data_IF_088827203617
#
_entry.id   IF_088827203617
#
_cell.length_a   1.000
_cell.length_b   1.000
_cell.length_c   1.000
_cell.angle_alpha   90.00
_cell.angle_beta   90.00
_cell.angle_gamma   90.00
#
_symmetry.space_group_name_H-M   'P 1'
#
loop_
_entity.id
_entity.type
_entity.pdbx_description
1 polymer ?
#
# COMPACT_ATOMS: atom_id res chain seq x y z
N UNK A 1 -5.58 15.17 -3.33
CA UNK A 1 -4.97 15.87 -2.70
C UNK A 1 -5.14 15.92 -1.20
N UNK A 2 -6.54 16.17 -0.29
CA UNK A 2 -6.26 15.82 1.02
C UNK A 2 -5.64 14.99 1.48
N UNK A 3 -5.19 13.87 1.25
CA UNK A 3 -4.11 12.51 1.23
C UNK A 3 -2.76 12.68 1.72
N UNK A 4 -2.42 14.25 0.92
CA UNK A 4 -0.98 14.70 1.38
C UNK A 4 -1.18 16.20 1.84
N UNK A 5 -2.51 16.84 2.32
CA UNK A 5 -2.30 18.80 2.65
C UNK A 5 -3.07 18.62 4.52
N UNK A 6 -2.30 19.69 5.08
CA UNK A 6 -3.15 19.31 6.67
C UNK A 6 -2.21 18.71 7.48
N UNK A 7 -3.68 17.81 7.60
CA UNK A 7 -3.56 16.71 8.79
C UNK A 7 -4.32 16.01 7.89
N UNK A 8 -4.18 14.30 8.23
CA UNK A 8 -4.66 13.20 8.43
C UNK A 8 -4.96 12.42 9.26
N UNK A 9 -6.22 11.78 9.49
CA UNK A 9 -6.67 10.68 10.29
C UNK A 9 -5.85 9.62 10.13
N UNK A 10 -5.13 9.23 11.54
CA UNK A 10 -4.45 7.80 11.85
C UNK A 10 -5.02 6.94 13.04
N UNK A 11 -4.71 6.05 13.29
CA UNK A 11 -4.83 5.11 14.36
C UNK A 11 -3.10 4.99 15.33
N UNK A 12 -3.38 5.73 16.99
CA UNK A 12 -2.13 5.81 17.42
C UNK A 12 -2.81 5.37 18.86
N UNK A 13 -1.70 4.25 19.70
CA UNK A 13 -2.75 3.86 21.23
C UNK A 13 -3.96 3.46 21.12
N UNK A 14 -4.57 3.25 19.82
CA UNK A 14 -5.62 2.17 19.23
C UNK A 14 -7.06 3.39 19.60
N UNK A 15 -6.54 4.77 19.57
CA UNK A 15 -7.15 5.77 19.30
C UNK A 15 -7.29 6.75 17.46
N UNK A 16 -8.26 7.20 17.37
CA UNK A 16 -8.11 8.06 16.37
C UNK A 16 -7.75 9.08 16.35
N UNK A 17 -6.24 9.92 15.87
CA UNK A 17 -6.00 11.60 16.25
C UNK A 17 -5.74 11.85 14.94
N UNK A 18 -5.60 12.93 14.66
CA UNK A 18 -5.18 13.74 13.34
C UNK A 18 -3.81 14.21 13.73
N UNK A 19 -2.91 13.86 12.18
CA UNK A 19 -0.92 14.11 12.36
C UNK A 19 -1.15 14.78 10.69
N UNK A 20 -0.06 15.53 11.06
CA UNK A 20 0.85 15.80 9.69
C UNK A 20 0.45 15.11 8.72
N UNK A 21 0.18 15.56 7.51
CA UNK A 21 0.70 14.30 6.26
C UNK A 21 1.84 14.71 5.91
N UNK A 22 2.53 13.46 5.10
CA UNK A 22 3.91 13.92 4.78
C UNK A 22 4.69 13.25 5.35
N UNK A 23 4.52 12.94 7.24
CA UNK A 23 5.59 12.69 8.41
C UNK A 23 6.45 11.48 7.78
N UNK A 24 7.67 11.31 7.94
CA UNK A 24 8.58 10.71 7.87
C UNK A 24 8.26 9.47 8.50
N UNK A 25 8.27 7.95 7.83
CA UNK A 25 8.49 6.86 8.75
C UNK A 25 9.56 5.87 8.39
N UNK A 26 10.22 5.31 9.52
CA UNK A 26 10.98 4.08 9.07
C UNK A 26 10.20 2.75 8.93
N UNK A 27 10.52 1.92 8.15
CA UNK A 27 9.49 0.54 7.59
C UNK A 27 10.74 -0.40 7.81
N UNK A 28 10.23 -1.05 9.22
CA UNK A 28 11.27 -3.04 9.06
C UNK A 28 10.79 -3.72 8.01
N UNK A 29 11.26 -3.82 6.99
CA UNK A 29 10.52 -4.95 6.22
C UNK A 29 11.37 -5.93 6.41
N UNK A 30 11.40 -7.61 6.67
CA UNK A 30 11.60 -8.90 7.07
C UNK A 30 12.05 -8.82 5.45
N UNK A 31 13.60 -9.35 5.19
CA UNK A 31 13.94 -10.11 4.00
C UNK A 31 14.36 -8.62 3.06
N UNK A 32 14.01 -7.02 3.12
CA UNK A 32 14.42 -6.26 2.64
C UNK A 32 14.72 -5.52 3.46
N UNK A 33 14.98 -5.43 4.66
CA UNK A 33 15.83 -4.37 5.43
C UNK A 33 14.50 -3.56 5.51
N UNK A 34 15.46 -2.04 5.94
CA UNK A 34 14.90 -0.65 6.26
C UNK A 34 14.60 0.36 5.22
N UNK A 35 13.48 0.39 5.01
CA UNK A 35 12.83 1.58 4.16
C UNK A 35 12.28 2.53 4.66
N UNK A 36 12.22 3.59 3.96
CA UNK A 36 12.09 5.21 4.69
C UNK A 36 9.99 5.07 3.58
N UNK A 37 9.37 5.85 4.57
CA UNK A 37 7.80 5.92 4.13
C UNK A 37 7.36 7.52 4.17
N UNK A 38 6.24 7.80 3.81
CA UNK A 38 5.79 9.07 4.21
C UNK A 38 4.45 8.88 4.49
N UNK A 39 3.78 9.51 5.76
CA UNK A 39 2.68 8.96 5.74
C UNK A 39 1.48 10.03 5.09
N UNK A 40 0.68 8.81 5.08
CA UNK A 40 -0.49 9.43 3.37
C UNK A 40 -1.86 9.62 4.11
N UNK A 41 -2.87 10.28 3.85
CA UNK A 41 -4.28 10.05 3.91
C UNK A 41 -4.78 9.22 3.75
N UNK A 42 -5.60 8.06 3.83
CA UNK A 42 -6.04 6.60 3.01
C UNK A 42 -6.99 5.89 4.14
N UNK A 43 -8.26 5.49 3.65
CA UNK A 43 -9.40 5.10 4.90
C UNK A 43 -8.75 3.68 5.96
N UNK A 44 -7.86 2.60 4.89
CA UNK A 44 -7.25 1.51 6.20
C UNK A 44 -6.51 2.27 7.68
N UNK A 45 -6.00 3.39 7.81
CA UNK A 45 -5.89 3.62 9.05
C UNK A 45 -6.67 4.06 9.49
N UNK A 46 -7.87 3.84 9.57
CA UNK A 46 -8.95 4.16 10.18
C UNK A 46 -10.12 2.64 10.24
N UNK A 47 -10.14 2.60 9.09
CA UNK A 47 -11.16 0.95 8.90
C UNK A 47 -10.20 -0.61 9.52
N UNK A 48 -9.04 -0.64 9.28
CA UNK A 48 -8.17 -1.57 9.72
C UNK A 48 -8.53 -1.93 11.52
N UNK A 49 -8.44 -1.03 12.33
CA UNK A 49 -8.20 -0.70 13.75
C UNK A 49 -9.83 -1.20 13.88
N UNK A 50 -10.94 -1.28 13.15
CA UNK A 50 -12.32 -1.80 13.09
C UNK A 50 -12.26 -2.90 13.30
N UNK A 51 -11.48 -3.80 12.50
CA UNK A 51 -11.41 -4.75 11.88
C UNK A 51 -10.65 -6.14 12.57
N UNK A 52 -9.86 -5.16 13.58
CA UNK A 52 -8.44 -6.22 14.24
C UNK A 52 -8.68 -4.92 15.66
N UNK A 53 -9.58 -5.74 16.56
CA UNK A 53 -9.50 -4.71 17.35
C UNK A 53 -8.33 -4.39 18.46
N UNK A 54 -7.54 -5.83 18.23
CA UNK A 54 -6.03 -5.21 18.88
C UNK A 54 -5.23 -4.63 18.00
N UNK A 55 -5.33 -3.87 17.18
CA UNK A 55 -4.53 -3.02 16.71
C UNK A 55 -4.59 -1.57 17.41
N UNK A 56 -3.22 -1.19 17.58
CA UNK A 56 -3.17 -0.25 18.79
C UNK A 56 -2.72 0.88 17.33
N UNK A 57 -2.16 0.76 16.46
CA UNK A 57 -1.43 1.75 15.63
C UNK A 57 -1.65 1.16 13.94
N UNK A 58 -2.30 2.49 13.38
CA UNK A 58 -2.75 1.79 11.74
C UNK A 58 -2.41 3.20 10.88
N UNK A 59 -1.20 3.41 10.06
CA UNK A 59 -1.26 4.47 9.12
C UNK A 59 -0.73 4.24 7.89
N UNK A 60 -1.38 4.53 7.21
CA UNK A 60 -1.10 4.43 5.30
C UNK A 60 0.14 5.45 5.16
N UNK A 61 1.14 4.90 4.08
CA UNK A 61 2.24 4.96 3.52
C UNK A 61 2.10 5.58 1.89
N UNK A 62 2.92 6.26 1.77
CA UNK A 62 3.56 6.59 0.08
C UNK A 62 5.49 6.21 0.29
N UNK A 63 5.75 5.47 -0.67
CA UNK A 63 7.07 5.31 -0.60
C UNK A 63 7.01 5.92 -2.07
N UNK A 64 8.13 6.84 -2.35
CA UNK A 64 8.34 7.39 -3.37
C UNK A 64 10.19 7.66 -3.49
N UNK A 65 10.39 8.27 -4.98
CA UNK A 65 11.80 8.45 -5.18
C UNK A 65 12.24 10.26 -4.09
N UNK A 66 13.28 10.84 -4.27
CA UNK A 66 13.47 12.09 -4.35
C UNK A 66 12.85 12.90 -4.67
N UNK A 67 12.72 12.90 -6.07
CA UNK A 67 11.75 13.88 -7.06
C UNK A 67 10.84 14.37 -6.75
N UNK A 68 9.83 12.81 -6.40
CA UNK A 68 8.79 13.02 -6.43
C UNK A 68 7.99 13.17 -4.91
N UNK A 69 8.80 13.28 -3.64
CA UNK A 69 8.74 13.14 -2.27
C UNK A 69 9.06 14.92 -2.58
N UNK A 70 9.85 15.46 -3.04
CA UNK A 70 10.02 17.04 -3.30
C UNK A 70 8.74 17.70 -3.72
N UNK A 71 8.18 17.26 -4.88
CA UNK A 71 7.20 17.61 -5.50
C UNK A 71 6.03 17.41 -4.57
N UNK A 72 5.75 16.24 -4.03
CA UNK A 72 4.86 16.19 -2.99
C UNK A 72 4.52 17.51 -1.89
N UNK A 73 5.99 17.39 -1.42
CA UNK A 73 5.96 18.87 0.08
C UNK A 73 5.67 20.00 -1.02
N UNK A 74 6.37 19.89 -2.07
CA UNK A 74 6.06 21.68 -3.02
C UNK A 74 4.14 21.74 -2.90
N UNK A 75 3.91 20.76 -3.48
CA UNK A 75 2.31 20.54 -3.43
C UNK A 75 1.52 20.81 -2.12
N UNK A 76 1.92 20.20 -1.02
CA UNK A 76 1.23 20.34 0.42
C UNK A 76 1.51 21.76 0.55
N UNK A 77 2.74 22.26 0.58
CA UNK A 77 3.13 23.81 1.33
C UNK A 77 2.44 24.92 0.25
N UNK A 78 2.07 24.64 -0.97
CA UNK A 78 0.96 25.45 -1.63
C UNK A 78 -0.30 25.41 -1.07
N UNK A 79 -0.94 24.36 -1.01
CA UNK A 79 -2.18 23.87 -0.76
C UNK A 79 -2.11 24.50 1.10
N UNK A 80 -1.60 24.53 1.90
CA UNK A 80 -1.42 24.50 3.40
C UNK A 80 -1.65 26.27 3.34
N UNK A 81 -0.71 26.68 2.87
CA UNK A 81 -0.47 28.45 2.57
C UNK A 81 -1.62 29.03 2.11
N UNK A 82 -3.03 28.14 1.38
CA UNK A 82 -4.06 28.43 0.62
C UNK A 82 -3.83 29.00 -0.65
N UNK A 83 -2.82 29.14 -1.46
CA UNK A 83 -2.19 29.41 -2.84
C UNK A 83 -2.72 28.69 -3.42
N UNK A 84 -2.61 27.33 -3.51
CA UNK A 84 -3.40 26.46 -4.44
C UNK A 84 -5.00 26.01 -3.97
N UNK A 85 -6.09 26.37 -4.25
CA UNK A 85 -7.21 24.92 -3.38
C UNK A 85 -7.42 23.52 -3.80
N UNK A 86 -7.27 23.07 -3.27
CA UNK A 86 -7.17 21.20 -3.41
C UNK A 86 -7.72 20.98 -4.40
N UNK A 87 -8.86 21.52 -5.25
CA UNK A 87 -9.42 21.38 -6.62
C UNK A 87 -7.81 21.44 -7.69
N UNK A 88 -7.39 23.00 -7.48
CA UNK A 88 -6.70 23.33 -8.45
C UNK A 88 -5.44 22.26 -8.52
N UNK A 89 -5.20 22.25 -7.16
CA UNK A 89 -3.75 21.47 -6.86
C UNK A 89 -4.36 19.72 -7.81
N UNK A 90 -5.17 19.67 -7.39
CA UNK A 90 -5.62 18.04 -8.18
C UNK A 90 -5.32 18.27 -9.28
N UNK A 91 -5.84 19.07 -10.35
CA UNK A 91 -5.68 19.51 -11.70
C UNK A 91 -4.64 19.56 -12.15
N UNK A 92 -3.55 20.19 -11.60
CA UNK A 92 -2.15 20.45 -11.62
C UNK A 92 -1.68 19.35 -11.35
N UNK A 93 -1.70 17.90 -10.56
CA UNK A 93 -1.29 17.15 -10.38
C UNK A 93 -1.66 16.42 -11.56
N UNK A 94 -2.61 16.22 -11.58
CA UNK A 94 -3.24 14.80 -13.13
C UNK A 94 -2.86 15.35 -13.99
N UNK A 95 -2.67 17.00 -14.61
CA UNK A 95 -1.87 17.60 -15.57
C UNK A 95 -0.79 17.21 -15.68
N UNK A 96 0.25 17.40 -14.78
CA UNK A 96 1.62 16.19 -14.69
C UNK A 96 1.63 15.29 -15.26
N UNK A 97 0.91 14.40 -14.47
CA UNK A 97 0.76 13.21 -14.47
C UNK A 97 0.36 12.31 -15.82
N UNK A 98 -0.45 13.36 -16.81
CA UNK A 98 -0.35 13.01 -17.80
C UNK A 98 0.45 13.32 -19.32
N UNK A 99 1.22 14.32 -18.54
CA UNK A 99 2.92 14.89 -19.21
C UNK A 99 4.04 14.38 -18.73
N UNK A 100 4.30 13.80 -18.13
CA UNK A 100 5.16 12.59 -17.34
C UNK A 100 4.21 11.42 -16.75
N UNK A 101 3.50 10.31 -17.36
CA UNK A 101 3.52 9.49 -16.57
C UNK A 101 4.35 8.78 -16.06
N UNK A 102 3.83 8.32 -15.13
CA UNK A 102 4.77 7.36 -14.08
C UNK A 102 5.38 5.99 -14.73
N UNK A 103 7.00 6.50 -14.99
CA UNK A 103 7.51 5.41 -15.26
C UNK A 103 7.54 4.12 -14.68
N UNK A 104 6.95 2.64 -15.44
CA UNK A 104 6.17 1.88 -14.96
C UNK A 104 7.81 1.04 -14.31
N UNK A 105 8.92 1.62 -14.65
CA UNK A 105 10.37 0.44 -13.97
C UNK A 105 10.11 1.12 -12.59
N UNK A 106 9.36 2.64 -12.17
CA UNK A 106 9.46 2.63 -10.94
C UNK A 106 8.26 1.66 -9.89
N UNK A 107 7.93 0.89 -10.38
CA UNK A 107 6.93 -0.21 -9.88
C UNK A 107 8.14 -1.27 -9.56
N UNK A 108 8.85 -1.16 -10.03
CA UNK A 108 10.15 -2.32 -10.50
C UNK A 108 11.49 -1.91 -9.68
N UNK A 109 12.31 -0.46 -9.59
CA UNK A 109 13.00 0.03 -9.06
C UNK A 109 13.54 -0.75 -7.76
N UNK A 110 15.03 -1.08 -8.39
CA UNK A 110 15.74 -2.50 -7.67
C UNK A 110 15.79 -1.49 -6.18
N UNK A 111 16.40 -2.52 -5.20
CA UNK A 111 16.91 -1.89 -4.06
C UNK A 111 15.48 -1.51 -3.06
N UNK A 112 14.68 -0.82 -3.46
CA UNK A 112 13.37 -0.29 -2.48
C UNK A 112 12.58 -1.16 -1.93
N UNK A 113 11.08 -0.27 -1.09
CA UNK A 113 10.21 -1.81 -0.65
C UNK A 113 9.08 -1.51 -1.84
N UNK A 114 8.51 -2.54 -1.83
CA UNK A 114 7.50 -3.25 -2.95
C UNK A 114 6.63 -1.92 -2.88
N UNK A 115 6.31 -1.72 -4.61
CA UNK A 115 5.35 -0.77 -4.62
C UNK A 115 3.85 -0.67 -4.38
N UNK A 116 3.29 -2.14 -3.87
CA UNK A 116 2.23 -2.07 -3.01
C UNK A 116 2.35 -3.28 -1.70
N UNK A 117 2.31 -2.52 -0.56
CA UNK A 117 3.00 -4.35 0.66
C UNK A 117 1.86 -3.19 1.55
N UNK A 118 1.89 -4.42 2.86
CA UNK A 118 1.87 -3.96 4.33
C UNK A 118 2.69 -5.03 5.00
N UNK A 119 3.22 -4.08 6.45
CA UNK A 119 3.91 -3.99 7.15
C UNK A 119 2.73 -4.63 8.18
N UNK A 120 2.44 -5.60 9.33
CA UNK A 120 2.59 -6.14 10.24
C UNK A 120 3.42 -6.44 11.67
N UNK A 121 3.23 -4.92 12.34
CA UNK A 121 4.39 -5.73 13.67
C UNK A 121 3.44 -6.04 15.14
N UNK A 122 3.71 -6.93 15.46
CA UNK A 122 3.25 -7.30 17.06
C UNK A 122 3.90 -8.25 17.65
N UNK A 123 3.03 -9.05 18.31
CA UNK A 123 4.11 -10.50 19.64
C UNK A 123 3.45 -11.74 18.91
N UNK A 124 4.45 -12.65 18.64
CA UNK A 124 4.18 -13.95 18.15
C UNK A 124 4.81 -14.67 19.43
N UNK A 125 4.07 -15.95 19.55
CA UNK A 125 4.53 -16.59 20.99
C UNK A 125 5.16 -15.71 22.76
N UNK A 126 4.64 -14.21 22.53
CA UNK A 126 5.05 -13.46 23.49
C UNK A 126 6.29 -12.40 23.03
N UNK A 127 6.95 -13.23 21.82
CA UNK A 127 8.08 -12.02 21.35
C UNK A 127 7.68 -10.67 20.02
N UNK A 128 8.50 -9.83 20.11
CA UNK A 128 8.07 -9.25 18.85
C UNK A 128 8.71 -9.98 17.53
N UNK A 129 7.25 -9.46 16.68
CA UNK A 129 7.20 -10.47 15.33
C UNK A 129 6.86 -9.31 14.39
N UNK A 130 7.59 -9.35 13.26
CA UNK A 130 7.08 -8.12 11.92
C UNK A 130 6.78 -9.53 10.76
N UNK A 131 5.28 -9.07 10.34
CA UNK A 131 5.36 -9.77 8.78
C UNK A 131 5.14 -8.79 7.74
N UNK A 132 5.40 -8.92 6.33
CA UNK A 132 5.33 -7.87 5.50
C UNK A 132 4.73 -8.93 4.35
N UNK A 133 3.76 -8.18 3.74
CA UNK A 133 3.50 -8.47 2.55
C UNK A 133 3.36 -7.24 1.22
N UNK A 134 3.88 -8.51 0.48
CA UNK A 134 3.92 -7.13 -1.20
C UNK A 134 2.59 -7.82 -2.16
N UNK A 135 2.18 -7.09 -2.71
CA UNK A 135 1.23 -7.66 -4.06
C UNK A 135 2.44 -7.90 -5.41
N UNK A 136 2.37 -9.08 -5.61
CA UNK A 136 3.55 -9.90 -6.27
C UNK A 136 3.42 -9.59 -8.01
N UNK A 137 2.16 -9.75 -8.43
CA UNK A 137 0.87 -9.70 -9.69
C UNK A 137 0.34 -8.60 -10.31
N UNK A 138 0.14 -7.44 -10.86
CA UNK A 138 -0.86 -6.40 -11.08
C UNK A 138 -1.35 -7.01 -12.57
N UNK A 139 -2.40 -6.17 -12.66
CA UNK A 139 -3.55 -6.51 -13.43
C UNK A 139 -2.61 -5.20 -14.91
N UNK A 140 -2.01 -4.24 -14.58
CA UNK A 140 -1.70 -3.61 -15.43
C UNK A 140 -0.52 -2.30 -14.24
N UNK A 141 0.18 -1.41 -15.46
CA UNK A 141 1.15 -0.56 -15.01
C UNK A 141 0.60 0.25 -14.50
N UNK A 142 -0.72 0.87 -14.84
CA UNK A 142 -1.35 2.40 -14.85
C UNK A 142 -2.06 2.08 -13.19
N UNK A 143 -1.81 3.26 -12.68
CA UNK A 143 -3.25 3.31 -11.81
C UNK A 143 -4.14 2.98 -11.83
N UNK A 144 -5.10 3.30 -12.74
CA UNK A 144 -6.32 2.92 -13.11
C UNK A 144 -6.60 1.48 -13.45
N UNK A 145 -5.76 0.76 -13.79
CA UNK A 145 -5.89 -1.00 -14.10
C UNK A 145 -5.81 -1.54 -12.43
N UNK A 146 -4.52 -0.83 -11.74
CA UNK A 146 -4.70 -0.91 -10.12
C UNK A 146 -5.69 -0.75 -9.42
N UNK A 147 -6.73 0.13 -9.36
CA UNK A 147 -7.49 0.57 -8.81
C UNK A 147 -8.80 0.01 -8.90
N UNK A 148 -9.08 0.04 -10.91
CA UNK A 148 -10.31 -0.55 -11.53
C UNK A 148 -10.45 -1.82 -11.46
N UNK A 149 -9.67 -2.79 -11.59
CA UNK A 149 -9.61 -3.88 -11.46
C UNK A 149 -10.02 -4.79 -10.37
N UNK A 150 -9.08 -4.32 -9.11
CA UNK A 150 -9.48 -4.67 -7.90
C UNK A 150 -10.66 -4.55 -7.42
N UNK A 151 -11.63 -3.21 -7.77
CA UNK A 151 -13.11 -3.17 -7.99
C UNK A 151 -13.84 -3.63 -8.11
N UNK A 152 -13.67 -3.90 -9.79
CA UNK A 152 -14.59 -4.61 -10.41
C UNK A 152 -14.47 -6.20 -9.56
N UNK A 153 -13.33 -7.10 -9.60
CA UNK A 153 -13.48 -8.24 -8.54
C UNK A 153 -14.15 -8.21 -7.45
N UNK A 154 -13.55 -6.88 -6.35
CA UNK A 154 -14.71 -6.91 -5.05
C UNK A 154 -16.16 -7.06 -5.39
N UNK A 155 -16.52 -6.07 -6.34
CA UNK A 155 -17.82 -5.79 -6.26
C UNK A 155 -18.77 -6.88 -6.67
N UNK A 156 -18.11 -7.94 -7.76
CA UNK A 156 -18.92 -9.42 -8.41
C UNK A 156 -18.55 -10.16 -7.28
N UNK A 157 -17.75 -10.40 -6.54
CA UNK A 157 -17.56 -10.90 -5.34
C UNK A 157 -18.61 -10.55 -4.14
N UNK A 158 -18.69 -9.34 -4.41
CA UNK A 158 -19.95 -8.97 -3.03
C UNK A 158 -21.26 -9.28 -3.60
N UNK A 159 -21.35 -9.31 -4.78
CA UNK A 159 -22.66 -9.39 -5.40
C UNK A 159 -22.98 -11.13 -5.55
N UNK A 160 -21.76 -12.17 -5.51
CA UNK A 160 -22.31 -13.23 -5.27
C UNK A 160 -22.69 -13.84 -4.04
N UNK A 161 -22.12 -12.88 -2.69
CA UNK A 161 -21.99 -13.47 -1.58
C UNK A 161 -22.66 -12.18 -0.61
N UNK A 162 -24.12 -11.77 -1.29
CA UNK A 162 -24.43 -10.20 -0.26
C UNK A 162 -24.43 -10.31 1.29
N UNK A 163 -24.14 -9.60 1.81
CA UNK A 163 -24.13 -9.26 3.53
C UNK A 163 -24.52 -7.90 3.42
N UNK A 164 -25.86 -8.35 4.16
CA UNK A 164 -26.23 -6.47 4.50
C UNK A 164 -24.81 -5.61 5.38
N UNK A 165 -24.99 -4.03 5.22
CA UNK A 165 -24.49 -3.23 6.72
C UNK A 165 -23.45 -2.55 5.70
N UNK A 166 -22.57 -1.97 5.99
CA UNK A 166 -21.69 -0.88 5.72
C UNK A 166 -20.36 -1.60 6.02
N UNK A 167 -19.61 -2.20 5.49
CA UNK A 167 -17.81 -2.92 5.13
C UNK A 167 -16.88 -2.78 4.23
N UNK A 168 -15.68 -2.69 5.07
CA UNK A 168 -14.57 -2.64 4.36
C UNK A 168 -14.13 -3.43 3.84
N UNK A 169 -13.84 -3.82 3.07
CA UNK A 169 -12.88 -4.83 2.31
C UNK A 169 -12.10 -5.97 2.93
N UNK A 170 -11.49 -5.63 4.56
CA UNK A 170 -11.23 -6.97 5.43
C UNK A 170 -11.84 -6.98 5.82
N UNK A 171 -13.40 -6.71 6.00
CA UNK A 171 -14.43 -7.17 6.80
C UNK A 171 -15.20 -8.02 6.13
N UNK A 172 -15.15 -8.07 4.74
CA UNK A 172 -15.96 -8.25 3.59
C UNK A 172 -15.81 -9.60 3.14
N UNK A 173 -14.93 -9.49 2.52
CA UNK A 173 -13.51 -10.38 1.43
C UNK A 173 -12.83 -10.95 2.05
N UNK A 174 -12.62 -12.59 1.84
CA UNK A 174 -11.85 -13.13 1.94
C UNK A 174 -10.85 -13.04 1.24
N UNK A 175 -9.71 -13.19 1.69
CA UNK A 175 -8.03 -13.19 0.96
C UNK A 175 -8.36 -13.78 -0.14
N UNK A 176 -8.11 -14.98 0.06
CA UNK A 176 -8.25 -16.05 -0.94
C UNK A 176 -9.14 -16.30 -1.79
N UNK A 177 -9.98 -16.25 -1.95
CA UNK A 177 -11.10 -15.72 -2.50
C UNK A 177 -11.35 -14.53 -3.67
N UNK A 178 -10.64 -13.59 -2.85
CA UNK A 178 -10.08 -12.19 -3.67
C UNK A 178 -9.66 -12.56 -4.64
N UNK A 179 -8.00 -13.05 -4.39
CA UNK A 179 -6.78 -13.31 -5.16
C UNK A 179 -7.00 -14.63 -5.91
N UNK A 180 -7.49 -15.44 -5.72
CA UNK A 180 -8.27 -15.93 -6.70
C UNK A 180 -9.10 -15.74 -8.11
N UNK A 181 -9.37 -15.15 -7.44
CA UNK A 181 -10.77 -14.28 -8.60
C UNK A 181 -9.61 -12.99 -9.14
N UNK A 182 -8.80 -12.46 -8.79
CA UNK A 182 -7.89 -11.65 -9.11
C UNK A 182 -6.73 -11.92 -10.39
N UNK A 183 -6.40 -13.51 -9.98
CA UNK A 183 -5.40 -13.64 -10.43
C UNK A 183 -5.31 -13.92 -12.36
N UNK A 184 -6.81 -14.39 -13.10
CA UNK A 184 -6.79 -13.92 -14.21
C UNK A 184 -7.09 -13.18 -14.61
N UNK A 185 -6.90 -11.10 -13.82
CA UNK A 185 -6.63 -9.99 -14.96
C UNK A 185 -5.45 -9.59 -14.61
N UNK A 186 -4.45 -10.17 -13.96
CA UNK A 186 -2.86 -9.97 -14.05
C UNK A 186 -2.46 -10.83 -14.82
N UNK A 187 -1.41 -9.78 -15.69
CA UNK A 187 -0.04 -10.41 -16.20
C UNK A 187 0.29 -11.30 -15.93
N UNK A 188 -0.09 -12.07 -17.44
CA UNK A 188 0.27 -13.53 -17.18
C UNK A 188 -0.44 -14.49 -17.11
N UNK A 189 -1.52 -14.02 -16.07
CA UNK A 189 -2.87 -14.80 -15.63
C UNK A 189 -2.12 -15.48 -14.58
N UNK A 190 -1.34 -15.41 -13.54
CA UNK A 190 -0.83 -16.29 -12.71
C UNK A 190 -1.57 -16.95 -11.83
N UNK A 191 -0.96 -17.82 -11.39
CA UNK A 191 -1.31 -19.31 -9.93
C UNK A 191 -2.01 -18.16 -9.05
N UNK A 192 -3.05 -18.40 -8.02
CA UNK A 192 -3.64 -17.22 -6.85
C UNK A 192 -2.88 -17.57 -5.82
N UNK A 193 -2.17 -18.36 -5.19
CA UNK A 193 -0.97 -18.20 -4.47
C UNK A 193 0.72 -17.36 -4.76
N UNK A 194 0.32 -16.96 -5.98
CA UNK A 194 1.88 -16.13 -6.17
C UNK A 194 1.52 -14.97 -6.88
N UNK A 195 -0.01 -14.65 -6.19
CA UNK A 195 -0.38 -12.89 -5.62
C UNK A 195 0.21 -12.17 -4.88
N UNK A 196 0.62 -12.75 -4.16
CA UNK A 196 1.05 -11.72 -3.16
C UNK A 196 2.76 -12.82 -2.50
N UNK A 197 3.56 -12.47 -2.04
CA UNK A 197 4.78 -12.31 -1.16
C UNK A 197 4.66 -11.88 0.57
N UNK A 198 4.51 -13.38 1.22
CA UNK A 198 4.49 -12.56 2.63
C UNK A 198 6.16 -13.27 3.53
N UNK A 199 6.88 -12.19 3.63
CA UNK A 199 8.58 -12.23 4.65
C UNK A 199 7.78 -12.02 6.32
N UNK A 200 8.80 -12.67 7.00
CA UNK A 200 8.49 -12.83 8.20
C UNK A 200 9.89 -12.29 9.25
N UNK A 201 9.31 -11.67 10.33
CA UNK A 201 11.22 -11.91 10.84
C UNK A 201 10.99 -13.00 11.76
N UNK A 202 10.67 -14.17 11.94
CA UNK A 202 10.85 -15.06 12.34
C UNK A 202 11.31 -16.21 11.63
N UNK A 203 11.34 -15.87 9.98
CA UNK A 203 12.22 -16.50 9.05
C UNK A 203 12.93 -16.80 8.98
N UNK A 204 13.96 -17.80 8.51
CA UNK A 204 15.37 -17.11 8.39
C UNK A 204 15.47 -16.30 6.68
N UNK A 205 17.15 -16.31 6.82
CA UNK A 205 17.20 -15.02 5.48
C UNK A 205 17.22 -15.92 4.11
N UNK A 206 17.10 -16.97 4.19
CA UNK A 206 16.96 -17.70 2.71
C UNK A 206 15.94 -17.79 2.46
N UNK A 207 14.74 -18.37 3.44
CA UNK A 207 13.30 -18.29 3.31
C UNK A 207 12.84 -16.95 3.10
N UNK A 208 12.92 -15.78 3.66
CA UNK A 208 12.67 -14.68 2.95
C UNK A 208 13.31 -14.31 1.69
N UNK A 209 14.49 -14.69 1.18
CA UNK A 209 15.10 -14.14 -0.04
C UNK A 209 14.37 -15.37 -1.06
N UNK A 210 13.81 -16.78 -0.70
CA UNK A 210 13.17 -17.94 -1.52
C UNK A 210 11.98 -16.61 -1.91
N UNK A 211 11.39 -16.34 -0.93
CA UNK A 211 9.99 -15.93 -1.05
C UNK A 211 10.13 -14.80 -1.91
N UNK A 212 10.99 -13.34 -1.63
CA UNK A 212 10.88 -12.88 -2.17
C UNK A 212 11.65 -12.98 -3.91
N UNK A 213 11.90 -14.02 -4.11
CA UNK A 213 12.48 -14.52 -5.35
C UNK A 213 11.49 -15.23 -6.44
N UNK A 214 10.27 -15.27 -5.89
CA UNK A 214 8.89 -15.86 -6.28
C UNK A 214 8.30 -15.19 -7.71
N UNK A 215 8.58 -13.80 -7.72
CA UNK A 215 7.72 -13.12 -8.55
C UNK A 215 8.73 -12.15 -8.72
N UNK A 216 8.83 -11.77 -10.43
CA UNK A 216 9.51 -10.95 -11.24
C UNK A 216 9.86 -9.51 -10.59
N UNK A 217 8.69 -9.08 -9.88
CA UNK A 217 8.25 -7.61 -9.82
C UNK A 217 9.06 -7.87 -8.07
N UNK A 218 8.86 -8.90 -7.22
CA UNK A 218 9.63 -9.06 -5.99
C UNK A 218 11.33 -9.17 -6.16
N UNK A 219 11.78 -10.02 -6.91
CA UNK A 219 12.71 -10.63 -7.47
C UNK A 219 13.63 -9.16 -7.54
N UNK A 220 13.11 -8.45 -8.64
CA UNK A 220 13.50 -6.92 -8.67
C UNK A 220 13.64 -6.01 -7.87
N UNK A 221 12.84 -6.05 -6.79
CA UNK A 221 13.22 -5.29 -5.53
C UNK A 221 14.43 -5.95 -4.81
N UNK A 222 14.22 -7.19 -4.57
CA UNK A 222 15.34 -7.75 -3.71
C UNK A 222 16.85 -7.87 -4.32
N UNK A 223 16.91 -7.86 -6.11
CA UNK A 223 18.09 -7.80 -6.44
C UNK A 223 18.85 -6.20 -6.10
N UNK A 224 19.88 -6.52 -5.08
CA UNK A 224 21.20 -5.49 -4.61
C UNK A 224 22.16 -5.20 -5.61
#
# INVERSE_FOLDING_TARGET
MRQISGEIPVTRDGVRTERPALERLRLDYPGLGTGVGRSFGHPEAITLPLAFPGLRAATSVVVADRPTTAALHALRWTIDRRLLTLDRAARLAARVERLLPADPATLVAAGGLPPLFAIATGLRDGAPATAATALSQVPGLSMAENTGVPLAVGALLMAADPKPGVHAPETLLDPDRFFTAFAPHCIGAPAPNAMTVTTRSWSGPEANATALSASLLTALVAAR
#
